data_IF_509054010230
#
_entry.id   IF_509054010230
#
_cell.length_a   1.000
_cell.length_b   1.000
_cell.length_c   1.000
_cell.angle_alpha   90.00
_cell.angle_beta   90.00
_cell.angle_gamma   90.00
#
_symmetry.space_group_name_H-M   'P 1'
#
loop_
_entity.id
_entity.type
_entity.pdbx_description
1 polymer ?
#
# COMPACT_ATOMS: atom_id res chain seq x y z
N UNK A 1 26.65 -7.41 5.77
CA UNK A 1 26.08 -8.02 5.60
C UNK A 1 25.26 -7.37 4.08
N UNK A 2 26.68 -8.00 3.34
CA UNK A 2 25.80 -7.19 1.41
C UNK A 2 24.46 -7.42 1.34
N UNK A 3 23.63 -6.57 0.85
CA UNK A 3 22.51 -6.53 0.48
C UNK A 3 22.16 -7.54 -0.76
N UNK A 4 21.25 -8.03 -0.70
CA UNK A 4 21.24 -9.53 -2.10
C UNK A 4 20.66 -8.71 -3.09
N UNK A 5 21.72 -8.71 -4.38
CA UNK A 5 21.19 -7.93 -5.84
C UNK A 5 20.09 -7.93 -5.64
N UNK A 6 19.04 -9.09 -5.45
CA UNK A 6 17.77 -8.96 -5.63
C UNK A 6 16.55 -8.28 -4.84
N UNK A 7 17.12 -8.48 -3.40
CA UNK A 7 16.41 -7.56 -2.37
C UNK A 7 16.63 -5.87 -2.78
N UNK A 8 17.97 -5.12 -3.13
CA UNK A 8 18.11 -4.17 -3.79
C UNK A 8 17.39 -3.30 -4.82
N UNK A 9 16.94 -4.58 -5.62
CA UNK A 9 15.90 -4.34 -6.78
C UNK A 9 14.87 -4.73 -6.63
N UNK A 10 14.36 -5.26 -5.39
CA UNK A 10 12.64 -5.25 -4.97
C UNK A 10 13.08 -3.68 -4.67
N UNK A 11 13.54 -4.06 -3.54
CA UNK A 11 13.15 -2.20 -2.56
C UNK A 11 13.12 -1.03 -3.51
N UNK A 12 14.00 -0.75 -4.75
CA UNK A 12 14.10 0.02 -5.76
C UNK A 12 12.78 0.27 -6.38
N UNK A 13 12.41 -1.14 -6.71
CA UNK A 13 11.11 -1.11 -7.89
C UNK A 13 10.13 -0.72 -6.97
N UNK A 14 9.72 -1.28 -5.47
CA UNK A 14 8.82 -0.66 -4.73
C UNK A 14 8.57 1.02 -4.27
N UNK A 15 10.02 1.69 -4.43
CA UNK A 15 9.99 3.11 -3.99
C UNK A 15 9.31 3.61 -5.17
N UNK A 16 9.58 3.30 -6.56
CA UNK A 16 9.43 3.38 -7.75
C UNK A 16 7.65 4.04 -8.19
N UNK A 17 7.64 2.22 -7.90
CA UNK A 17 5.83 1.80 -7.80
C UNK A 17 5.20 2.52 -6.91
N UNK A 18 5.24 3.19 -5.35
CA UNK A 18 5.17 3.87 -3.95
C UNK A 18 4.94 5.33 -4.70
N UNK A 19 5.98 5.68 -5.52
CA UNK A 19 6.12 6.83 -5.92
C UNK A 19 5.21 7.27 -7.08
N UNK A 20 4.54 6.49 -7.92
CA UNK A 20 3.64 6.17 -9.19
C UNK A 20 2.11 6.32 -8.26
N UNK A 21 1.82 5.57 -7.33
CA UNK A 21 0.73 5.57 -6.95
C UNK A 21 0.30 6.52 -6.04
N UNK A 22 1.50 7.43 -5.25
CA UNK A 22 1.20 9.16 -5.10
C UNK A 22 0.56 9.84 -5.95
N UNK A 23 1.55 9.77 -7.28
CA UNK A 23 1.04 11.22 -7.72
C UNK A 23 -0.64 10.24 -8.90
N UNK A 24 -0.76 9.09 -8.64
CA UNK A 24 -2.22 9.01 -8.96
C UNK A 24 -3.12 9.40 -7.71
N UNK A 25 -2.35 9.02 -6.72
CA UNK A 25 -3.87 9.33 -5.39
C UNK A 25 -3.79 11.11 -5.43
N UNK A 26 -2.58 11.70 -5.55
CA UNK A 26 -2.85 13.23 -5.52
C UNK A 26 -3.35 13.58 -6.79
N UNK A 27 -3.79 13.29 -8.01
CA UNK A 27 -4.53 13.52 -9.10
C UNK A 27 -6.27 13.41 -8.84
N UNK A 28 -6.28 12.22 -7.69
CA UNK A 28 -8.11 12.32 -7.31
C UNK A 28 -8.05 12.84 -5.93
N UNK A 29 -7.12 13.90 -5.54
CA UNK A 29 -7.22 14.37 -3.79
C UNK A 29 -6.99 13.94 -2.95
N UNK A 30 -6.10 13.08 -2.87
CA UNK A 30 -6.41 11.73 -2.10
C UNK A 30 -5.00 11.26 -1.44
N UNK A 31 -4.20 11.00 -0.44
CA UNK A 31 -3.50 10.66 0.34
C UNK A 31 -3.12 9.24 -0.29
N UNK A 32 -2.12 8.67 -0.25
CA UNK A 32 -1.38 7.11 -0.51
C UNK A 32 -2.67 6.44 0.28
N UNK A 33 -2.29 6.13 1.78
CA UNK A 33 -2.85 5.63 2.69
C UNK A 33 -4.43 5.32 2.13
N UNK A 34 -5.00 6.67 1.39
CA UNK A 34 -6.35 6.08 1.18
C UNK A 34 -6.47 6.03 0.11
N UNK A 35 -5.74 5.36 -0.59
CA UNK A 35 -6.02 5.14 -2.15
C UNK A 35 -6.13 3.33 -2.03
N UNK A 36 -4.91 3.41 -1.03
CA UNK A 36 -4.96 1.80 -1.11
C UNK A 36 -6.15 0.94 0.02
N UNK A 37 -6.28 2.23 1.20
CA UNK A 37 -7.87 1.58 1.64
C UNK A 37 -9.20 1.37 0.78
N UNK A 38 -9.21 2.46 -0.37
CA UNK A 38 -10.19 2.57 -0.74
C UNK A 38 -9.89 1.14 -1.96
N UNK A 39 -8.65 0.70 -2.16
CA UNK A 39 -8.39 -0.54 -2.96
C UNK A 39 -8.51 -1.83 -2.33
N UNK A 40 -8.47 -1.88 -1.12
CA UNK A 40 -8.44 -2.57 -0.21
C UNK A 40 -10.55 -3.05 0.03
N UNK A 41 -11.59 -2.22 0.47
CA UNK A 41 -12.46 -2.00 0.72
C UNK A 41 -13.11 -2.46 -0.65
N UNK A 42 -12.54 -1.98 -2.05
CA UNK A 42 -13.01 -2.62 -3.38
C UNK A 42 -13.03 -3.94 -3.79
N UNK A 43 -12.09 -4.77 -2.84
CA UNK A 43 -11.91 -6.43 -3.06
C UNK A 43 -12.99 -7.06 -1.55
N UNK A 44 -12.83 -6.10 -0.25
CA UNK A 44 -13.51 -6.75 0.73
C UNK A 44 -14.69 -6.63 0.12
N UNK A 45 -15.18 -7.95 1.10
CA UNK A 45 -16.75 -8.13 1.04
C UNK A 45 -17.06 -7.33 2.56
N UNK A 46 -18.66 -7.60 2.98
CA UNK A 46 -19.28 -7.07 4.21
C UNK A 46 -18.85 -7.91 5.51
N UNK A 47 -18.11 -9.23 5.26
CA UNK A 47 -17.35 -10.07 6.27
C UNK A 47 -15.94 -9.53 6.65
N UNK A 48 -15.14 -8.86 5.68
CA UNK A 48 -13.76 -8.69 5.45
C UNK A 48 -13.79 -7.03 5.38
N UNK A 49 -14.82 -6.61 5.59
CA UNK A 49 -14.27 -4.71 5.81
C UNK A 49 -13.78 -4.21 6.93
N UNK A 50 -13.38 -4.68 7.35
CA UNK A 50 -12.90 -4.43 8.94
C UNK A 50 -11.63 -3.49 9.16
N UNK A 51 -11.44 -2.54 9.75
CA UNK A 51 -10.70 -1.67 10.55
C UNK A 51 -9.04 -2.73 10.62
N UNK A 52 -8.93 -4.15 11.55
CA UNK A 52 -8.01 -4.81 11.63
C UNK A 52 -7.56 -5.62 10.54
N UNK A 53 -8.79 -5.90 9.67
CA UNK A 53 -8.08 -6.49 8.07
C UNK A 53 -7.52 -5.45 7.23
N UNK A 54 -7.84 -4.32 7.02
CA UNK A 54 -7.41 -3.31 6.31
C UNK A 54 -5.80 -2.93 7.15
N UNK A 55 -5.70 -2.90 8.48
CA UNK A 55 -4.37 -2.72 8.95
C UNK A 55 -3.30 -3.99 8.57
N UNK A 56 -3.66 -5.14 8.06
CA UNK A 56 -3.40 -6.58 8.03
C UNK A 56 -2.75 -6.32 6.87
N UNK A 57 -3.50 -5.48 5.80
CA UNK A 57 -3.81 -5.53 4.30
C UNK A 57 -2.38 -4.35 3.92
N UNK A 58 -2.45 -3.81 4.88
CA UNK A 58 -1.64 -2.16 4.34
C UNK A 58 0.06 -3.02 5.12
N UNK A 59 -0.02 -4.31 5.79
CA UNK A 59 1.34 -4.52 6.28
C UNK A 59 1.66 -3.50 7.63
N UNK A 60 0.77 -2.90 8.33
CA UNK A 60 0.81 -1.81 9.37
C UNK A 60 0.69 -2.22 10.27
N UNK A 61 1.22 -1.62 11.81
CA UNK A 61 0.60 -1.48 12.98
C UNK A 61 -0.37 -0.52 12.97
N UNK A 62 -1.11 -1.01 14.11
CA UNK A 62 -2.67 0.24 14.29
C UNK A 62 -1.68 1.33 14.89
N UNK A 63 -1.88 2.36 13.84
CA UNK A 63 -1.77 3.81 14.82
C UNK A 63 -2.14 4.81 14.40
#
# INVERSE_FOLDING_TARGET
MPIDRTEAVVERLACVVREELRAVASAHGLALAQLEAHRFLAQANRFSDTVTGLVEYLGTTKG
#
